data_IF_224857105302
#
_entry.id   IF_224857105302
#
_cell.length_a   1.000
_cell.length_b   1.000
_cell.length_c   1.000
_cell.angle_alpha   90.00
_cell.angle_beta   90.00
_cell.angle_gamma   90.00
#
_symmetry.space_group_name_H-M   'P 1'
#
loop_
_entity.id
_entity.type
_entity.pdbx_description
1 polymer ?
#
# COMPACT_ATOMS: atom_id res chain seq x y z
N UNK A 1 25.31 -44.89 38.50
CA UNK A 1 25.38 -43.58 37.67
C UNK A 1 24.77 -43.48 36.80
N UNK A 2 23.00 -43.40 37.24
CA UNK A 2 22.10 -42.74 35.98
C UNK A 2 21.86 -41.55 35.35
N UNK A 3 22.31 -41.57 34.22
CA UNK A 3 21.92 -40.60 33.24
C UNK A 3 20.74 -40.29 33.05
N UNK A 4 20.18 -38.86 33.62
CA UNK A 4 18.74 -38.55 33.65
C UNK A 4 18.86 -37.86 32.17
N UNK A 5 18.47 -38.39 31.24
CA UNK A 5 18.33 -37.56 29.96
C UNK A 5 16.93 -36.84 30.10
N UNK A 6 17.43 -35.61 30.52
CA UNK A 6 16.09 -34.46 30.55
C UNK A 6 15.19 -34.56 28.83
N UNK A 7 14.40 -34.83 28.85
CA UNK A 7 13.53 -34.99 27.56
C UNK A 7 13.55 -33.37 27.60
N UNK A 8 13.80 -32.70 26.09
CA UNK A 8 13.60 -31.86 25.77
C UNK A 8 12.18 -31.41 25.24
N UNK A 9 11.98 -30.70 26.39
CA UNK A 9 10.67 -30.85 25.51
C UNK A 9 10.28 -29.77 24.12
N UNK A 10 9.46 -30.60 23.88
CA UNK A 10 9.13 -29.77 21.96
C UNK A 10 8.74 -28.36 22.47
N UNK A 11 9.73 -27.91 21.19
CA UNK A 11 9.20 -26.42 21.45
C UNK A 11 7.83 -26.45 20.92
N UNK A 12 7.53 -25.05 21.37
CA UNK A 12 5.85 -24.76 21.41
C UNK A 12 5.42 -24.78 19.46
N UNK A 13 4.47 -25.45 19.05
CA UNK A 13 4.70 -25.40 17.29
C UNK A 13 3.92 -23.89 17.53
N UNK A 14 4.36 -23.16 16.33
CA UNK A 14 4.24 -21.83 16.06
C UNK A 14 3.32 -22.19 15.11
N UNK A 15 2.19 -21.94 15.10
CA UNK A 15 0.99 -21.92 14.35
C UNK A 15 1.43 -21.01 12.91
N UNK A 16 1.29 -21.63 12.20
CA UNK A 16 1.88 -20.98 10.89
C UNK A 16 0.63 -20.55 10.12
N UNK A 17 0.15 -18.55 9.82
CA UNK A 17 -1.29 -18.40 8.87
C UNK A 17 -0.83 -18.16 7.74
N UNK A 18 -0.39 -18.84 7.01
CA UNK A 18 0.68 -18.44 5.30
C UNK A 18 -1.46 -18.15 4.78
N UNK A 19 -2.74 -18.49 5.02
CA UNK A 19 -3.40 -17.45 4.64
C UNK A 19 -3.72 -15.95 5.16
N UNK A 20 -3.00 -15.72 6.09
CA UNK A 20 -2.83 -14.39 6.31
C UNK A 20 -2.00 -13.34 5.53
N UNK A 21 -1.52 -14.53 5.44
CA UNK A 21 0.52 -13.85 4.63
C UNK A 21 -0.37 -13.89 2.98
N UNK A 22 -0.90 -14.57 2.78
CA UNK A 22 -1.43 -14.40 1.47
C UNK A 22 -2.16 -12.99 1.11
N UNK A 23 -3.49 -13.20 2.12
CA UNK A 23 -4.34 -12.04 2.36
C UNK A 23 -3.45 -10.92 2.17
N UNK A 24 -2.80 -10.54 2.96
CA UNK A 24 -1.19 -9.66 3.34
C UNK A 24 -0.81 -9.34 1.92
N UNK A 25 -0.84 -10.14 1.59
CA UNK A 25 0.42 -9.97 0.24
C UNK A 25 -0.93 -9.40 -1.28
N UNK A 26 -2.14 -9.87 -1.21
CA UNK A 26 -2.96 -9.79 -2.03
C UNK A 26 -3.34 -7.72 -1.82
N UNK A 27 -3.48 -7.58 -0.35
CA UNK A 27 -4.29 -6.14 0.15
C UNK A 27 -2.94 -5.13 -0.26
N UNK A 28 -1.30 -5.73 -0.28
CA UNK A 28 -0.58 -4.28 -0.89
C UNK A 28 -0.86 -4.28 -1.86
N UNK A 29 -0.85 -5.54 -3.07
CA UNK A 29 -1.01 -5.55 -4.42
C UNK A 29 -2.24 -4.47 -4.53
N UNK A 30 -3.09 -4.89 -4.30
CA UNK A 30 -4.25 -4.01 -4.63
C UNK A 30 -4.09 -2.53 -4.08
N UNK A 31 -3.41 -2.34 -3.34
CA UNK A 31 -3.19 -0.66 -2.65
C UNK A 31 -2.26 0.14 -3.67
N UNK A 32 -1.13 -0.81 -4.13
CA UNK A 32 0.19 -0.38 -4.96
C UNK A 32 -0.81 -0.23 -6.56
N UNK A 33 -2.05 -1.48 -7.05
CA UNK A 33 -2.46 -1.24 -8.17
C UNK A 33 -3.80 0.18 -7.71
N UNK A 34 -4.06 0.24 -6.94
CA UNK A 34 -4.95 1.88 -6.61
C UNK A 34 -3.96 2.67 -6.36
N UNK A 35 -3.04 2.55 -6.10
CA UNK A 35 -1.96 4.34 -5.93
C UNK A 35 -1.41 4.44 -7.71
N UNK A 36 -1.18 3.77 -8.27
CA UNK A 36 -0.38 3.33 -9.42
C UNK A 36 -1.13 4.02 -10.71
N UNK A 37 -2.37 3.07 -10.94
CA UNK A 37 -3.21 3.22 -12.00
C UNK A 37 -3.29 4.60 -12.13
N UNK A 38 -4.27 5.89 -11.18
CA UNK A 38 -3.97 7.17 -11.90
C UNK A 38 -2.95 7.89 -12.44
N UNK A 39 -2.11 7.20 -11.98
CA UNK A 39 -0.43 7.96 -12.91
C UNK A 39 -0.73 7.83 -14.22
N UNK A 40 -0.99 6.70 -14.56
CA UNK A 40 -1.29 6.43 -15.90
C UNK A 40 -2.63 7.04 -16.80
N UNK A 41 -3.72 7.37 -15.87
CA UNK A 41 -5.05 7.86 -16.48
C UNK A 41 -5.41 9.28 -16.09
N UNK A 42 -3.85 9.88 -15.87
CA UNK A 42 -3.86 11.44 -15.16
C UNK A 42 -4.17 12.47 -16.46
N UNK A 43 -3.98 12.30 -17.53
CA UNK A 43 -4.55 13.21 -18.78
C UNK A 43 -5.79 12.62 -18.74
N UNK A 44 -6.76 11.37 -19.12
CA UNK A 44 -8.34 11.50 -19.29
C UNK A 44 -9.03 12.10 -17.85
N UNK A 45 -8.55 11.98 -16.71
CA UNK A 45 -8.69 12.28 -15.04
C UNK A 45 -8.22 13.81 -15.65
N UNK A 46 -7.84 14.25 -15.82
CA UNK A 46 -8.37 15.95 -16.02
C UNK A 46 -8.96 16.39 -16.57
N UNK A 47 -8.76 16.17 -18.10
CA UNK A 47 -9.69 16.36 -19.09
C UNK A 47 -11.24 16.12 -18.50
N UNK A 48 -11.64 15.25 -17.84
CA UNK A 48 -12.93 14.82 -17.76
C UNK A 48 -13.49 15.81 -15.98
N UNK A 49 -12.24 16.30 -15.13
CA UNK A 49 -12.67 17.05 -14.27
C UNK A 49 -12.48 18.51 -14.48
N UNK A 50 -11.91 18.80 -15.49
CA UNK A 50 -11.60 20.23 -15.36
C UNK A 50 -10.23 20.73 -15.30
N UNK A 51 -9.51 19.68 -14.77
CA UNK A 51 -8.29 20.02 -13.92
C UNK A 51 -7.01 20.16 -14.65
N UNK A 52 -5.66 20.98 -14.53
CA UNK A 52 -4.65 21.19 -15.34
C UNK A 52 -3.78 20.22 -14.88
N UNK A 53 -2.77 19.64 -15.67
CA UNK A 53 -1.99 18.33 -15.57
C UNK A 53 -1.25 18.56 -14.49
N UNK A 54 -1.16 19.70 -13.65
CA UNK A 54 -0.50 20.18 -12.77
C UNK A 54 -1.03 19.99 -11.11
N UNK A 55 -2.60 20.15 -11.62
CA UNK A 55 -3.43 19.90 -10.48
C UNK A 55 -3.66 18.20 -10.32
N UNK A 56 -3.66 18.00 -11.65
CA UNK A 56 -3.45 16.06 -11.86
C UNK A 56 -2.52 15.60 -11.07
N UNK A 57 -1.55 15.88 -11.18
CA UNK A 57 0.14 15.44 -10.08
C UNK A 57 -0.44 15.81 -8.95
N UNK A 58 -0.79 16.88 -8.37
CA UNK A 58 -1.23 17.00 -6.65
C UNK A 58 -2.40 15.78 -5.91
N UNK A 59 -2.71 15.04 -7.10
CA UNK A 59 -3.71 14.10 -6.60
C UNK A 59 -2.76 12.88 -5.63
N UNK A 60 -1.78 12.82 -6.64
CA UNK A 60 -0.57 11.90 -6.18
C UNK A 60 -0.22 12.49 -5.17
N UNK A 61 0.68 13.77 -5.17
CA UNK A 61 1.21 14.18 -4.06
C UNK A 61 0.21 14.78 -2.67
N UNK A 62 -1.22 14.46 -2.80
CA UNK A 62 -1.53 14.32 -1.70
C UNK A 62 -1.75 13.28 -0.49
N UNK A 63 -1.70 11.75 -1.48
CA UNK A 63 -1.97 10.51 -1.09
C UNK A 63 -0.48 10.29 -0.13
N UNK A 64 0.89 10.95 -1.06
CA UNK A 64 1.74 10.94 -0.03
C UNK A 64 2.05 11.57 1.18
N UNK A 65 1.18 12.91 1.09
CA UNK A 65 1.35 13.87 2.26
C UNK A 65 0.59 12.81 3.59
N UNK A 66 -0.62 12.51 3.54
CA UNK A 66 -1.24 11.57 3.74
C UNK A 66 -1.27 10.34 4.58
N UNK A 67 -0.46 9.66 3.72
CA UNK A 67 0.53 8.59 3.99
C UNK A 67 1.80 8.77 5.12
N UNK A 68 2.66 10.06 5.07
CA UNK A 68 3.50 10.17 6.23
C UNK A 68 2.44 10.24 7.63
N UNK A 69 1.96 11.51 7.55
CA UNK A 69 1.12 11.32 8.33
C UNK A 69 0.24 10.64 9.32
N UNK A 70 -0.27 9.70 8.09
CA UNK A 70 -0.73 7.86 9.14
C UNK A 70 0.16 7.62 9.21
N UNK A 71 0.99 6.74 8.39
CA UNK A 71 2.51 6.13 9.02
C UNK A 71 3.02 6.36 10.73
N UNK A 72 2.83 8.02 11.27
CA UNK A 72 3.09 8.31 11.89
C UNK A 72 2.36 7.94 13.37
N UNK A 73 1.00 8.54 13.04
CA UNK A 73 -0.30 8.14 13.87
C UNK A 73 -0.52 6.69 14.28
N UNK A 74 -0.88 5.85 13.29
CA UNK A 74 -1.24 4.58 13.24
C UNK A 74 -0.62 3.42 14.52
N UNK A 75 1.11 3.88 14.63
CA UNK A 75 1.05 2.92 15.86
C UNK A 75 0.89 3.46 17.36
N UNK A 76 0.42 4.56 17.45
CA UNK A 76 -0.67 5.23 18.88
C UNK A 76 -1.64 4.46 18.27
N UNK A 77 -2.98 4.47 17.56
CA UNK A 77 -4.33 3.74 16.81
C UNK A 77 -3.84 2.68 17.57
N UNK A 78 -2.80 1.34 16.61
CA UNK A 78 -2.60 0.52 17.24
C UNK A 78 -2.04 0.03 18.71
N UNK A 79 -2.15 1.01 19.37
CA UNK A 79 -1.46 0.80 20.71
C UNK A 79 -2.79 0.40 21.78
N UNK A 80 -4.24 0.54 21.38
CA UNK A 80 -5.36 0.83 21.46
C UNK A 80 -6.48 -0.25 21.06
N UNK A 81 -5.99 -0.95 20.00
CA UNK A 81 -6.96 -1.47 19.08
C UNK A 81 -5.88 -2.78 18.96
N UNK A 82 -6.65 -3.78 18.56
CA UNK A 82 -5.94 -5.04 17.99
C UNK A 82 -5.83 -4.65 16.46
N UNK A 83 -4.49 -5.23 16.47
CA UNK A 83 -4.01 -4.99 15.33
C UNK A 83 -4.86 -5.26 14.15
N UNK A 84 -5.24 -6.47 14.17
CA UNK A 84 -6.13 -7.14 12.74
C UNK A 84 -7.52 -6.07 12.61
N UNK A 85 -8.36 -5.35 13.67
CA UNK A 85 -9.10 -4.56 13.39
C UNK A 85 -8.57 -3.42 12.41
N UNK A 86 -7.58 -2.92 12.75
CA UNK A 86 -7.27 -1.34 12.20
C UNK A 86 -6.38 -1.96 10.92
N UNK A 87 -5.96 -3.32 10.48
CA UNK A 87 -5.45 -3.38 9.00
C UNK A 87 -7.16 -4.11 8.16
N UNK A 88 -7.82 -4.35 8.98
CA UNK A 88 -8.94 -4.55 7.82
C UNK A 88 -9.59 -3.04 8.10
N UNK A 89 -9.91 -2.20 9.10
CA UNK A 89 -10.41 -0.85 8.85
C UNK A 89 -9.94 0.39 7.83
N UNK A 90 -8.12 -0.09 7.76
CA UNK A 90 -7.82 0.11 6.38
C UNK A 90 -7.73 -0.04 5.03
N UNK A 91 -8.27 -1.54 5.03
CA UNK A 91 -8.59 -2.07 4.06
C UNK A 91 -10.11 -1.60 3.55
N UNK A 92 -10.75 -1.40 4.53
CA UNK A 92 -12.41 -0.44 4.15
C UNK A 92 -12.25 0.84 3.66
N UNK A 93 -11.23 1.54 4.12
CA UNK A 93 -11.07 2.72 3.75
C UNK A 93 -10.19 2.88 2.52
N UNK A 94 -9.61 2.07 2.07
CA UNK A 94 -9.25 1.61 0.94
C UNK A 94 -10.21 1.25 -0.49
N UNK A 95 -11.70 0.23 -0.09
CA UNK A 95 -12.84 0.05 -0.67
C UNK A 95 -13.61 1.59 -0.86
N UNK A 96 -13.33 2.33 0.31
CA UNK A 96 -13.99 3.52 0.36
C UNK A 96 -13.55 4.78 -0.69
N UNK A 97 -12.43 4.80 -0.78
CA UNK A 97 -11.43 5.65 -1.31
C UNK A 97 -11.75 4.80 -2.86
N UNK A 98 -11.57 3.90 -3.39
CA UNK A 98 -11.85 3.34 -4.73
C UNK A 98 -13.20 3.91 -5.07
N UNK A 99 -13.74 3.98 -4.50
CA UNK A 99 -15.58 4.15 -4.56
C UNK A 99 -15.90 5.42 -4.66
N UNK A 100 -15.47 6.28 -3.84
CA UNK A 100 -15.30 7.78 -3.61
C UNK A 100 -14.68 8.56 -5.15
N UNK A 101 -13.44 7.80 -5.94
CA UNK A 101 -12.59 8.01 -6.94
C UNK A 101 -13.80 7.67 -7.96
N UNK A 102 -14.21 6.40 -8.13
CA UNK A 102 -14.96 6.22 -9.26
C UNK A 102 -16.25 7.04 -9.44
N UNK A 103 -16.80 7.46 -8.48
CA UNK A 103 -18.00 8.18 -7.97
C UNK A 103 -17.63 9.64 -8.67
N UNK A 104 -16.57 10.26 -8.16
CA UNK A 104 -16.00 11.83 -8.06
C UNK A 104 -16.58 12.48 -9.43
N UNK A 105 -17.24 13.50 -9.23
CA UNK A 105 -17.66 14.54 -10.00
C UNK A 105 -16.57 15.85 -10.20
N UNK A 106 -16.19 15.82 -9.27
CA UNK A 106 -15.18 16.82 -9.14
C UNK A 106 -13.79 16.60 -8.79
N UNK A 107 -13.09 17.47 -9.35
CA UNK A 107 -11.79 17.65 -8.59
C UNK A 107 -11.34 17.26 -7.23
N UNK A 108 -12.31 18.37 -6.37
CA UNK A 108 -12.09 18.02 -4.60
C UNK A 108 -12.37 17.27 -4.24
N UNK A 109 -13.24 16.28 -4.78
CA UNK A 109 -14.08 14.80 -4.01
C UNK A 109 -12.88 13.75 -4.74
N UNK A 110 -12.51 14.26 -5.60
CA UNK A 110 -10.83 13.21 -5.90
C UNK A 110 -10.01 13.28 -4.62
N UNK A 111 -9.26 14.66 -4.71
CA UNK A 111 -8.61 14.65 -3.79
C UNK A 111 -8.99 14.44 -2.42
N UNK A 112 -10.18 14.08 -1.56
CA UNK A 112 -10.49 13.28 -0.69
C UNK A 112 -10.28 12.30 -0.47
N UNK A 113 -10.93 11.46 -1.95
CA UNK A 113 -10.26 10.14 -1.61
C UNK A 113 -9.22 9.90 -2.04
N UNK A 114 -8.30 10.39 -2.76
CA UNK A 114 -7.19 10.47 -2.56
C UNK A 114 -6.03 10.40 -0.99
N UNK A 115 -6.66 11.69 -0.78
CA UNK A 115 -6.56 11.61 0.59
C UNK A 115 -6.36 10.33 1.46
N UNK A 116 -7.53 9.69 1.54
CA UNK A 116 -8.69 8.95 2.29
C UNK A 116 -7.35 7.56 1.95
N UNK A 117 -7.11 7.32 0.40
CA UNK A 117 -6.02 6.34 0.15
C UNK A 117 -4.57 6.41 0.88
N UNK A 118 -3.83 7.60 0.66
CA UNK A 118 -2.80 8.14 1.67
C UNK A 118 -2.77 7.48 3.22
N UNK A 119 -3.79 7.87 3.92
CA UNK A 119 -4.17 6.89 4.90
C UNK A 119 -3.89 5.53 5.50
N UNK A 120 -4.27 4.88 3.86
CA UNK A 120 -4.26 3.71 4.18
C UNK A 120 -2.90 3.09 3.39
N UNK A 121 -2.48 3.42 2.63
CA UNK A 121 -1.10 3.97 2.42
C UNK A 121 0.10 3.63 3.22
N UNK A 122 -0.31 4.67 4.34
CA UNK A 122 1.19 5.16 5.61
C UNK A 122 0.58 4.34 6.67
N UNK A 123 -0.65 3.85 7.14
CA UNK A 123 -1.03 3.36 8.35
C UNK A 123 -0.62 1.61 7.62
N UNK A 124 -1.78 1.06 6.42
CA UNK A 124 -0.63 -0.13 6.19
C UNK A 124 0.80 -0.66 6.02
N UNK A 125 1.57 -0.03 5.43
CA UNK A 125 3.09 0.00 5.57
C UNK A 125 3.58 -0.20 6.29
N UNK A 126 3.01 0.59 7.81
CA UNK A 126 3.79 1.08 9.10
C UNK A 126 3.17 -0.43 9.94
N UNK A 127 2.41 -1.27 9.62
CA UNK A 127 2.49 -2.14 9.96
C UNK A 127 2.08 -3.59 9.40
N UNK A 128 2.51 -3.68 8.24
CA UNK A 128 2.53 -4.97 7.41
C UNK A 128 3.51 -5.52 7.55
N UNK A 129 4.66 -5.39 7.91
CA UNK A 129 5.95 -5.74 7.76
C UNK A 129 5.76 -6.61 9.39
N UNK A 130 5.43 -5.64 10.28
CA UNK A 130 5.48 -5.68 11.95
C UNK A 130 4.60 -7.28 12.09
N UNK A 131 3.27 -6.94 11.17
CA UNK A 131 2.58 -8.03 11.45
C UNK A 131 2.52 -9.25 10.70
N UNK A 132 3.62 -9.44 9.71
CA UNK A 132 3.46 -10.41 9.27
C UNK A 132 4.58 -11.03 9.56
N UNK A 133 5.61 -10.79 10.43
CA UNK A 133 6.82 -11.55 11.07
C UNK A 133 5.95 -12.53 12.27
N UNK A 134 4.70 -11.97 12.76
CA UNK A 134 4.03 -12.42 13.94
C UNK A 134 2.90 -13.74 13.10
N UNK A 135 2.74 -13.78 11.57
CA UNK A 135 2.33 -15.08 11.44
C UNK A 135 2.76 -16.02 10.98
N UNK A 136 4.07 -16.21 11.06
CA UNK A 136 4.79 -17.36 10.81
C UNK A 136 5.71 -17.35 11.52
N UNK A 137 6.41 -18.37 11.66
CA UNK A 137 7.57 -18.77 12.29
C UNK A 137 9.06 -17.80 12.14
N UNK A 138 9.79 -17.36 12.87
CA UNK A 138 11.29 -17.16 12.30
C UNK A 138 11.72 -17.18 11.36
N UNK A 139 11.74 -18.56 10.78
CA UNK A 139 12.86 -19.27 9.62
C UNK A 139 11.64 -19.20 8.87
N UNK A 140 10.68 -18.61 8.84
CA UNK A 140 9.81 -18.56 7.50
C UNK A 140 9.07 -17.50 6.77
N UNK A 141 10.38 -16.28 7.84
CA UNK A 141 9.58 -14.66 7.66
C UNK A 141 10.20 -14.70 6.66
N UNK A 142 11.45 -14.83 6.24
CA UNK A 142 12.42 -14.26 4.69
C UNK A 142 11.13 -14.83 3.47
N UNK A 143 10.88 -16.04 3.62
CA UNK A 143 9.34 -15.96 2.64
C UNK A 143 8.18 -15.34 2.49
N UNK A 144 7.85 -15.02 4.36
CA UNK A 144 6.49 -14.60 3.89
C UNK A 144 7.04 -13.43 4.03
N UNK A 145 7.73 -12.52 4.00
CA UNK A 145 8.34 -11.39 3.25
C UNK A 145 8.34 -11.15 1.66
N UNK A 146 9.52 -12.11 1.35
CA UNK A 146 9.44 -12.27 -0.10
C UNK A 146 7.95 -12.23 -0.95
N UNK A 147 6.99 -12.89 -0.46
CA UNK A 147 5.58 -13.11 -0.88
C UNK A 147 4.95 -11.73 -1.04
N UNK A 148 4.95 -11.14 -0.27
CA UNK A 148 4.18 -9.41 0.25
C UNK A 148 4.73 -8.59 -1.11
N UNK A 149 6.47 -8.87 -0.73
CA UNK A 149 6.99 -7.74 -1.87
C UNK A 149 7.03 -8.30 -3.02
N UNK A 150 6.86 -9.47 -3.99
CA UNK A 150 6.72 -10.24 -5.06
C UNK A 150 4.86 -8.95 -5.28
N UNK A 151 3.95 -9.58 -4.41
CA UNK A 151 3.02 -9.16 -4.86
C UNK A 151 2.87 -6.94 -5.34
N UNK A 152 3.66 -6.72 -4.33
CA UNK A 152 4.45 -5.25 -4.47
C UNK A 152 4.68 -4.70 -5.98
N UNK A 153 6.29 -5.89 -5.95
CA UNK A 153 6.60 -5.41 -7.43
C UNK A 153 5.85 -5.85 -8.69
N UNK A 154 5.04 -6.90 -8.69
CA UNK A 154 3.99 -7.37 -9.68
C UNK A 154 2.97 -6.30 -9.92
N UNK A 155 2.48 -5.54 -8.75
CA UNK A 155 1.43 -4.73 -9.08
C UNK A 155 2.28 -3.84 -9.72
N UNK A 156 3.61 -2.65 -8.84
CA UNK A 156 3.93 -1.83 -9.47
C UNK A 156 4.41 -1.70 -11.24
N UNK A 157 4.87 -3.35 -11.34
CA UNK A 157 5.37 -3.73 -13.19
C UNK A 157 3.97 -3.26 -13.93
N UNK A 158 2.47 -3.75 -13.46
CA UNK A 158 1.87 -4.08 -14.01
C UNK A 158 0.35 -2.68 -14.16
N UNK A 159 0.37 -2.33 -12.77
CA UNK A 159 -0.89 -1.30 -12.65
C UNK A 159 -0.98 0.04 -13.64
N UNK A 160 -0.01 0.46 -14.12
CA UNK A 160 0.37 1.24 -14.64
C UNK A 160 -0.03 0.65 -16.62
N UNK A 161 0.54 0.02 -16.93
CA UNK A 161 0.06 -0.46 -18.41
C UNK A 161 -1.42 -0.92 -18.64
N UNK A 162 -1.54 -1.68 -17.20
CA UNK A 162 -3.24 -2.33 -17.11
C UNK A 162 -3.92 -1.56 -17.09
N UNK A 163 -3.84 -0.11 -16.25
CA UNK A 163 -4.80 0.82 -16.10
C UNK A 163 -4.85 1.64 -17.36
N UNK A 164 -3.41 2.20 -17.98
CA UNK A 164 -3.65 2.53 -19.41
C UNK A 164 -4.53 1.64 -20.12
N UNK A 165 -4.62 0.49 -20.74
CA UNK A 165 -5.18 -0.47 -21.32
C UNK A 165 -6.74 -0.44 -20.90
N UNK A 166 -6.97 -0.71 -20.05
CA UNK A 166 -8.40 -1.20 -19.16
C UNK A 166 -9.27 0.61 -19.13
N UNK A 167 -8.45 1.56 -18.69
CA UNK A 167 -8.74 2.77 -18.76
C UNK A 167 -8.96 3.64 -20.42
N UNK A 168 -8.69 2.89 -21.39
CA UNK A 168 -8.67 3.45 -22.90
C UNK A 168 -10.06 2.47 -23.40
N UNK A 169 -10.80 1.59 -22.61
CA UNK A 169 -12.00 0.41 -22.88
C UNK A 169 -13.19 0.94 -22.25
N UNK A 170 -12.96 1.01 -20.37
CA UNK A 170 -13.86 1.70 -19.63
C UNK A 170 -13.83 2.74 -18.98
N UNK A 171 -12.87 3.28 -19.59
CA UNK A 171 -12.75 4.86 -19.36
C UNK A 171 -11.86 4.51 -17.48
N UNK A 172 -11.88 5.34 -16.98
CA UNK A 172 -10.59 6.01 -15.67
C UNK A 172 -11.64 5.33 -14.54
N UNK A 173 -13.24 5.85 -14.50
CA UNK A 173 -13.87 5.39 -13.30
C UNK A 173 -13.95 3.57 -13.45
N UNK A 174 -14.11 3.22 -14.69
CA UNK A 174 -14.39 1.84 -15.19
C UNK A 174 -13.50 1.06 -14.60
N UNK A 175 -12.22 1.62 -14.22
CA UNK A 175 -10.95 1.29 -13.45
C UNK A 175 -10.81 0.94 -11.81
N UNK A 176 -11.41 1.97 -11.62
CA UNK A 176 -11.38 1.63 -10.04
C UNK A 176 -12.77 1.03 -9.50
N UNK A 177 -14.08 1.07 -10.50
CA UNK A 177 -14.64 0.08 -10.13
C UNK A 177 -14.34 -1.51 -9.94
N UNK A 178 -13.47 -2.04 -11.24
CA UNK A 178 -13.06 -2.92 -11.66
C UNK A 178 -11.97 -3.58 -10.06
N UNK A 179 -11.32 -2.33 -9.45
CA UNK A 179 -10.73 -2.87 -8.48
C UNK A 179 -11.79 -3.18 -6.90
N UNK A 180 -12.52 -2.37 -6.73
CA UNK A 180 -13.36 -2.26 -5.70
C UNK A 180 -13.75 -4.19 -5.39
N UNK A 181 -14.49 -4.73 -6.32
CA UNK A 181 -14.85 -6.06 -5.96
C UNK A 181 -13.52 -6.86 -5.33
N UNK A 182 -12.48 -6.82 -5.86
CA UNK A 182 -10.99 -7.46 -5.63
C UNK A 182 -10.90 -6.70 -4.02
N UNK A 183 -11.15 -5.57 -3.41
CA UNK A 183 -11.11 -5.33 -2.33
C UNK A 183 -12.11 -6.09 -1.44
N UNK A 184 -13.09 -6.27 -1.61
CA UNK A 184 -13.83 -6.70 -1.03
C UNK A 184 -13.82 -8.40 -0.73
N UNK A 185 -13.29 -8.94 -1.82
CA UNK A 185 -12.87 -10.67 -1.57
C UNK A 185 -11.92 -10.10 -0.58
N UNK A 186 -10.67 -9.60 -0.86
CA UNK A 186 -9.56 -9.69 0.21
C UNK A 186 -9.94 -9.08 1.32
N UNK A 187 -10.76 -8.77 1.73
CA UNK A 187 -11.41 -8.22 3.13
C UNK A 187 -12.29 -9.18 3.85
N UNK A 188 -12.76 -10.02 2.64
CA UNK A 188 -13.40 -11.62 3.10
C UNK A 188 -12.14 -12.30 3.82
N UNK A 189 -11.27 -12.27 2.86
CA UNK A 189 -10.16 -13.03 3.11
C UNK A 189 -9.08 -13.09 4.05
N UNK A 190 -9.08 -11.61 4.35
CA UNK A 190 -8.49 -11.36 5.36
C UNK A 190 -9.27 -10.95 6.88
N UNK A 191 -10.50 -11.08 6.89
CA UNK A 191 -11.58 -11.50 8.11
C UNK A 191 -11.51 -13.00 8.28
N UNK A 192 -11.12 -13.77 7.52
CA UNK A 192 -11.37 -15.44 7.82
C UNK A 192 -9.73 -15.89 8.19
N UNK A 193 -8.88 -15.40 7.80
CA UNK A 193 -7.49 -15.64 8.06
C UNK A 193 -6.78 -14.91 8.83
N UNK A 194 -7.19 -13.43 9.22
CA UNK A 194 -6.28 -12.96 10.18
C UNK A 194 -6.33 -13.38 11.73
N UNK A 195 -5.76 -13.53 12.90
CA UNK A 195 -5.77 -14.23 13.99
C UNK A 195 -5.75 -12.91 14.67
N UNK A 196 -6.36 -12.93 16.09
CA UNK A 196 -6.58 -11.78 16.76
C UNK A 196 -5.11 -11.69 17.27
N UNK A 197 -4.79 -10.18 17.08
CA UNK A 197 -2.62 -10.35 17.26
C UNK A 197 -3.79 -9.02 18.23
N UNK A 198 -3.33 -8.90 19.63
CA UNK A 198 -2.88 -7.87 20.66
C UNK A 198 -2.12 -7.24 20.11
N UNK A 199 -2.00 -5.59 20.43
CA UNK A 199 -1.09 -4.26 20.04
C UNK A 199 -0.38 -4.73 21.71
N UNK A 200 1.15 -5.21 21.34
CA UNK A 200 2.18 -4.75 22.42
C UNK A 200 2.50 -3.48 22.38
N UNK A 201 2.58 -2.69 23.57
CA UNK A 201 3.60 -1.84 24.00
C UNK A 201 3.69 -0.63 22.64
N UNK A 202 3.22 0.55 22.61
CA UNK A 202 3.50 1.35 21.56
C UNK A 202 5.38 1.53 21.31
N UNK A 203 5.80 1.34 20.71
CA UNK A 203 7.60 1.61 20.66
C UNK A 203 7.57 3.25 20.47
N UNK A 204 7.72 3.70 21.67
CA UNK A 204 7.48 5.46 21.45
C UNK A 204 9.15 5.94 21.73
N UNK A 205 9.95 4.97 21.06
CA UNK A 205 11.26 5.53 21.05
C UNK A 205 12.11 5.25 19.64
N UNK A 206 10.79 5.28 18.34
CA UNK A 206 11.22 5.19 16.65
C UNK A 206 11.53 6.58 16.76
N UNK A 207 11.10 7.95 17.02
CA UNK A 207 11.45 9.00 16.87
C UNK A 207 12.94 9.04 17.29
N UNK A 208 13.18 8.69 18.62
CA UNK A 208 14.77 8.40 19.42
C UNK A 208 15.59 7.91 18.48
N UNK A 209 15.50 7.22 17.31
CA UNK A 209 16.61 6.36 16.83
C UNK A 209 16.84 7.80 16.07
N UNK A 210 16.11 8.65 15.11
CA UNK A 210 16.45 9.87 14.42
C UNK A 210 17.37 10.65 15.02
N UNK A 211 17.82 10.56 16.19
CA UNK A 211 18.55 11.43 16.94
C UNK A 211 20.14 10.53 16.97
N UNK A 212 20.23 9.56 16.19
CA UNK A 212 21.35 8.84 15.40
C UNK A 212 21.72 9.32 14.47
N UNK A 213 22.89 9.73 14.49
CA UNK A 213 23.41 10.74 13.04
C UNK A 213 23.55 9.55 11.94
N UNK A 214 23.96 8.32 11.99
CA UNK A 214 23.86 7.50 10.93
C UNK A 214 22.80 7.00 10.71
N UNK A 215 21.47 6.56 11.79
CA UNK A 215 19.87 5.91 11.27
C UNK A 215 19.61 7.67 10.34
N UNK A 216 19.60 8.69 10.83
CA UNK A 216 19.35 9.62 9.89
C UNK A 216 19.43 10.14 8.85
N UNK A 217 20.75 10.60 8.83
CA UNK A 217 21.35 9.96 7.27
C UNK A 217 21.07 8.92 6.44
N UNK A 218 21.43 7.78 6.79
CA UNK A 218 20.03 6.75 6.00
C UNK A 218 18.78 7.18 5.56
N UNK A 219 18.35 7.18 6.76
CA UNK A 219 16.19 7.77 6.39
C UNK A 219 16.40 8.94 5.03
N UNK A 220 17.37 9.69 5.19
CA UNK A 220 17.84 11.08 4.13
C UNK A 220 18.17 10.48 2.66
N UNK A 221 18.59 9.40 2.90
CA UNK A 221 19.26 8.83 1.49
C UNK A 221 17.87 7.55 0.99
N UNK A 222 17.40 7.55 1.74
CA UNK A 222 15.97 6.77 1.15
C UNK A 222 15.08 7.72 0.72
N UNK A 223 14.80 8.90 1.24
CA UNK A 223 13.99 9.70 1.24
C UNK A 223 14.29 10.73 -0.56
N UNK A 224 15.77 10.71 -0.57
CA UNK A 224 16.10 11.22 -2.00
C UNK A 224 15.90 10.70 -2.89
N UNK A 225 16.15 9.22 -2.75
CA UNK A 225 15.77 8.08 -3.77
C UNK A 225 14.64 7.63 -4.03
N UNK A 226 13.46 7.95 -2.87
CA UNK A 226 12.12 7.20 -3.30
C UNK A 226 11.91 8.91 -3.88
N UNK A 227 12.00 10.04 -3.39
CA UNK A 227 11.71 11.07 -4.01
C UNK A 227 12.32 11.52 -5.34
N UNK A 228 12.84 10.98 -6.15
CA UNK A 228 13.81 11.52 -7.02
C UNK A 228 12.95 10.16 -8.12
N UNK A 229 12.49 9.21 -7.40
CA UNK A 229 11.84 7.84 -8.52
C UNK A 229 10.95 8.50 -8.22
N UNK A 230 9.68 9.31 -7.66
CA UNK A 230 8.59 9.24 -7.98
C UNK A 230 8.67 10.67 -8.71
N UNK A 231 9.18 11.35 -9.08
CA UNK A 231 8.94 12.55 -9.49
C UNK A 231 9.39 11.96 -11.17
N UNK A 232 10.01 11.33 -11.33
CA UNK A 232 10.90 10.85 -12.64
C UNK A 232 9.45 9.95 -13.30
N UNK A 233 9.04 9.04 -12.36
CA UNK A 233 7.61 8.08 -12.60
C UNK A 233 6.51 8.88 -13.23
N UNK A 234 6.10 10.12 -12.25
CA UNK A 234 4.85 11.06 -12.11
C UNK A 234 4.91 11.54 -13.09
N UNK A 235 5.66 11.96 -14.06
CA UNK A 235 5.81 12.95 -14.90
C UNK A 235 6.50 12.55 -16.40
N UNK A 236 7.13 11.03 -16.16
CA UNK A 236 7.06 10.23 -17.44
C UNK A 236 6.15 10.19 -18.71
N UNK A 237 5.04 9.89 -18.54
CA UNK A 237 4.15 9.83 -19.46
C UNK A 237 3.75 11.25 -20.09
N UNK A 238 3.48 12.21 -19.55
CA UNK A 238 3.30 13.84 -20.08
C UNK A 238 4.52 13.64 -21.06
N UNK A 239 5.97 13.67 -20.19
CA UNK A 239 6.91 13.95 -20.70
C UNK A 239 6.99 13.51 -22.21
N UNK A 240 6.86 11.90 -22.15
CA UNK A 240 6.54 11.15 -23.92
C UNK A 240 5.57 11.38 -24.68
N UNK A 241 4.97 12.12 -24.14
CA UNK A 241 3.52 12.91 -24.77
C UNK A 241 3.74 13.71 -25.19
N UNK A 242 4.37 14.56 -24.78
CA UNK A 242 4.78 16.14 -25.48
C UNK A 242 6.25 15.82 -26.27
N UNK A 243 6.95 15.10 -25.95
CA UNK A 243 8.28 15.14 -26.40
C UNK A 243 8.76 14.41 -27.65
N UNK A 244 7.71 12.88 -27.46
CA UNK A 244 8.41 11.96 -28.81
C UNK A 244 6.57 11.56 -29.56
N UNK A 245 5.83 12.41 -29.20
CA UNK A 245 4.59 12.23 -29.77
C UNK A 245 3.98 11.00 -29.91
N UNK A 246 4.47 10.15 -28.91
CA UNK A 246 4.16 8.80 -28.67
C UNK A 246 2.42 8.82 -28.92
N UNK A 247 2.00 7.73 -29.31
CA UNK A 247 0.32 7.53 -29.25
C UNK A 247 0.21 6.00 -28.32
N UNK A 248 -0.91 6.25 -27.57
CA UNK A 248 -1.68 5.88 -26.41
C UNK A 248 -1.24 4.32 -26.61
N UNK A 249 -1.33 3.68 -27.67
CA UNK A 249 -0.76 2.11 -27.68
C UNK A 249 0.42 1.92 -27.70
N UNK A 250 1.51 2.81 -28.23
CA UNK A 250 2.68 2.46 -27.76
C UNK A 250 3.88 3.32 -26.48
N UNK A 251 2.40 3.22 -25.48
CA UNK A 251 2.86 3.50 -24.14
C UNK A 251 2.00 2.95 -23.30
N UNK A 252 1.46 1.78 -23.93
CA UNK A 252 0.97 0.74 -23.13
C UNK A 252 2.03 -0.60 -23.25
#
# INVERSE_FOLDING_TARGET
MKTHHAAVDPLPVVQEHWGAVGAMSLCVALLIAAEFMPVSLLTPIARDLGASDGQAGLAISISGLFAVVASLLVTRVCAHHERRHVLMGLALMMLLSLILIALSPNFALLMLARALLGVVVGGFWALATATLMRLVAPDSVPRALGLMYTGNAVATAFAAPLGSYLGGIIGWRGVFWLLAPLVVLNLVWMAVSLPSMRSERPVTQALGLLKRPNVAMAMLGVMFTFAGAFCAFTYFRPFLETRTHTSLPELS
#
